data_IF_143370868756
#
_entry.id   IF_143370868756
#
_cell.length_a   1.000
_cell.length_b   1.000
_cell.length_c   1.000
_cell.angle_alpha   90.00
_cell.angle_beta   90.00
_cell.angle_gamma   90.00
#
_symmetry.space_group_name_H-M   'P 1'
#
loop_
_entity.id
_entity.type
_entity.pdbx_description
1 polymer ?
#
# COMPACT_ATOMS: atom_id res chain seq x y z
N UNK A 1 10.69 17.05 17.91
CA UNK A 1 9.47 15.79 17.55
C UNK A 1 9.30 15.84 16.18
N UNK A 2 9.42 17.08 15.30
CA UNK A 2 8.60 17.35 14.04
C UNK A 2 9.51 16.36 13.14
N UNK A 3 11.08 16.26 13.10
CA UNK A 3 11.50 15.05 12.29
C UNK A 3 11.31 13.90 12.78
N UNK A 4 10.73 13.69 13.65
CA UNK A 4 9.86 11.67 13.67
C UNK A 4 9.01 11.50 13.40
N UNK A 5 8.20 12.87 13.01
CA UNK A 5 6.68 13.00 12.38
C UNK A 5 7.40 13.35 10.52
N UNK A 6 8.11 13.61 10.21
CA UNK A 6 8.82 13.73 9.19
C UNK A 6 9.29 12.39 8.86
N UNK A 7 10.02 11.56 9.21
CA UNK A 7 10.97 10.34 9.18
C UNK A 7 9.76 9.59 9.21
N UNK A 8 8.11 9.53 9.81
CA UNK A 8 7.19 8.58 9.99
C UNK A 8 6.63 9.15 8.30
N UNK A 9 6.32 10.23 8.19
CA UNK A 9 5.35 10.74 7.08
C UNK A 9 5.96 10.56 5.88
N UNK A 10 7.26 11.22 5.79
CA UNK A 10 7.96 10.98 4.58
C UNK A 10 8.12 9.63 3.90
N UNK A 11 8.29 8.62 4.12
CA UNK A 11 8.62 7.30 3.66
C UNK A 11 6.90 7.11 3.24
N UNK A 12 5.65 7.06 4.00
CA UNK A 12 4.25 7.58 3.43
C UNK A 12 4.06 7.75 2.63
N UNK A 13 4.64 9.37 2.18
CA UNK A 13 3.73 10.03 1.11
C UNK A 13 4.97 9.74 -0.19
N UNK A 14 6.24 8.93 0.02
CA UNK A 14 6.95 8.67 -0.99
C UNK A 14 6.26 7.62 -1.41
N UNK A 15 5.97 6.52 -0.52
CA UNK A 15 5.10 5.49 -1.20
C UNK A 15 4.00 5.56 -1.58
N UNK A 16 3.26 6.84 -1.10
CA UNK A 16 1.92 7.46 -1.77
C UNK A 16 2.21 7.88 -3.09
N UNK A 17 3.49 8.86 -3.14
CA UNK A 17 3.71 9.67 -4.80
C UNK A 17 3.81 8.35 -5.68
N UNK A 18 4.89 7.20 -4.92
CA UNK A 18 5.53 6.06 -5.92
C UNK A 18 3.95 5.27 -6.57
N UNK A 19 3.05 4.96 -5.59
CA UNK A 19 1.46 4.18 -5.91
C UNK A 19 0.94 5.52 -6.66
N UNK A 20 0.48 6.80 -6.78
CA UNK A 20 0.58 7.74 -7.52
C UNK A 20 0.97 7.63 -9.24
N UNK A 21 2.17 7.72 -8.99
CA UNK A 21 3.03 7.67 -10.89
C UNK A 21 2.90 6.35 -10.93
N UNK A 22 2.82 5.27 -10.03
CA UNK A 22 2.31 3.77 -10.95
C UNK A 22 1.09 4.07 -11.07
N UNK A 23 -0.10 4.36 -10.46
CA UNK A 23 -1.16 4.32 -11.10
C UNK A 23 -1.18 5.48 -12.57
N UNK A 24 -1.14 6.47 -12.57
CA UNK A 24 -0.92 7.22 -13.51
C UNK A 24 -0.49 6.53 -14.63
N UNK A 25 0.80 5.57 -14.57
CA UNK A 25 1.96 4.96 -15.74
C UNK A 25 0.65 4.06 -16.22
N UNK A 26 -0.21 3.56 -15.44
CA UNK A 26 -1.10 1.96 -16.04
C UNK A 26 -1.92 2.60 -16.47
N UNK A 27 -2.63 3.66 -16.07
CA UNK A 27 -3.59 4.40 -17.07
C UNK A 27 -2.99 5.12 -18.40
N UNK A 28 -2.14 5.46 -18.37
CA UNK A 28 -1.29 5.94 -20.10
C UNK A 28 -1.01 4.62 -20.93
N UNK A 29 -0.67 3.51 -20.29
CA UNK A 29 -0.54 2.42 -20.61
C UNK A 29 -2.23 1.77 -21.00
N UNK A 30 -2.84 1.64 -20.42
CA UNK A 30 -4.17 1.33 -21.12
C UNK A 30 -4.71 1.80 -21.74
N UNK A 31 -4.65 3.11 -21.74
CA UNK A 31 -5.19 3.78 -23.26
C UNK A 31 -4.35 4.11 -24.20
N UNK A 32 -3.12 3.51 -24.34
CA UNK A 32 -2.32 3.28 -25.30
C UNK A 32 -2.41 1.55 -25.94
N UNK A 33 -3.31 0.48 -25.13
CA UNK A 33 -3.83 -0.56 -25.58
C UNK A 33 -4.74 -0.31 -25.93
N UNK A 34 -5.60 0.71 -25.66
CA UNK A 34 -6.94 0.62 -26.18
C UNK A 34 -7.29 1.15 -27.13
N UNK A 35 -6.34 2.01 -27.89
CA UNK A 35 -6.12 2.93 -29.10
C UNK A 35 -5.37 1.78 -30.16
N UNK A 36 -4.55 1.04 -29.97
CA UNK A 36 -4.02 -0.59 -30.44
C UNK A 36 -4.89 -1.14 -30.78
N UNK A 37 -5.92 -1.40 -29.98
CA UNK A 37 -6.97 -2.46 -30.58
C UNK A 37 -7.74 -1.59 -30.99
N UNK A 38 -8.47 -0.56 -30.84
CA UNK A 38 -9.49 0.02 -32.18
C UNK A 38 -8.89 -0.12 -33.04
N UNK A 39 -7.52 0.31 -33.92
CA UNK A 39 -6.72 0.33 -34.70
C UNK A 39 -6.66 -1.07 -35.76
N UNK A 40 -6.47 -2.03 -34.42
CA UNK A 40 -6.57 -3.46 -35.36
C UNK A 40 -8.01 -3.94 -35.72
N UNK A 41 -8.87 -3.38 -35.02
CA UNK A 41 -10.47 -3.79 -35.21
C UNK A 41 -10.46 -3.60 -36.42
N UNK A 42 -10.62 -2.15 -36.76
CA UNK A 42 -10.57 -1.53 -38.10
C UNK A 42 -9.81 -2.00 -39.01
N UNK A 43 -8.75 -2.37 -39.36
CA UNK A 43 -7.94 -2.97 -40.01
C UNK A 43 -7.96 -3.92 -40.45
N UNK A 44 -8.31 -4.55 -39.46
CA UNK A 44 -8.48 -6.65 -39.65
C UNK A 44 -10.47 -7.22 -39.59
N UNK A 45 -10.81 -6.21 -40.53
CA UNK A 45 -12.20 -7.00 -40.05
C UNK A 45 -12.43 -8.37 -40.29
N UNK A 46 -13.38 -8.96 -39.75
CA UNK A 46 -13.84 -10.68 -39.38
C UNK A 46 -13.76 -11.12 -41.05
N UNK A 47 -13.50 -12.02 -41.86
CA UNK A 47 -13.85 -12.66 -42.73
C UNK A 47 -15.34 -13.36 -42.69
N UNK A 48 -16.34 -13.31 -43.74
CA UNK A 48 -17.40 -14.30 -43.76
C UNK A 48 -17.27 -15.70 -42.82
N UNK A 49 -17.82 -15.70 -41.80
CA UNK A 49 -17.60 -17.19 -41.03
C UNK A 49 -16.46 -17.09 -39.73
N UNK A 50 -16.27 -15.79 -39.41
CA UNK A 50 -14.42 -15.49 -38.73
C UNK A 50 -15.48 -15.33 -37.69
N UNK A 51 -15.08 -15.16 -36.16
CA UNK A 51 -15.71 -14.26 -35.46
C UNK A 51 -14.69 -13.71 -34.82
N UNK A 52 -14.77 -12.33 -34.17
CA UNK A 52 -13.24 -11.65 -34.07
C UNK A 52 -13.70 -11.36 -32.48
N UNK A 53 -12.38 -11.44 -31.78
CA UNK A 53 -12.70 -11.17 -30.20
C UNK A 53 -11.48 -10.46 -29.96
N UNK A 54 -11.76 -9.60 -29.13
CA UNK A 54 -10.44 -8.84 -28.63
C UNK A 54 -9.57 -9.34 -27.39
N UNK A 55 -8.19 -9.36 -27.61
CA UNK A 55 -7.54 -9.93 -26.57
C UNK A 55 -6.20 -9.33 -26.41
N UNK A 56 -5.37 -9.25 -25.07
CA UNK A 56 -4.76 -8.68 -24.19
C UNK A 56 -3.65 -10.11 -24.54
N UNK A 57 -2.27 -9.49 -25.25
CA UNK A 57 -1.07 -10.42 -24.62
C UNK A 57 -0.18 -10.28 -24.48
N UNK A 58 0.55 -11.24 -23.51
CA UNK A 58 1.88 -10.88 -22.97
C UNK A 58 2.78 -11.73 -23.64
N UNK A 59 3.83 -11.04 -24.20
CA UNK A 59 5.13 -11.40 -25.09
C UNK A 59 6.06 -12.31 -23.59
N UNK A 60 6.70 -13.16 -24.33
CA UNK A 60 7.75 -13.69 -23.46
C UNK A 60 8.40 -13.31 -22.77
N UNK A 61 9.01 -11.87 -22.86
CA UNK A 61 10.06 -11.14 -22.74
C UNK A 61 9.53 -10.44 -21.51
N UNK A 62 8.34 -9.79 -22.09
CA UNK A 62 7.43 -9.01 -20.75
C UNK A 62 6.99 -9.91 -19.75
N UNK A 63 6.71 -11.40 -20.03
CA UNK A 63 6.67 -12.41 -19.10
C UNK A 63 7.71 -12.75 -18.03
N UNK A 64 8.81 -12.08 -18.23
CA UNK A 64 10.38 -12.74 -17.92
C UNK A 64 10.62 -11.31 -16.64
N UNK A 65 9.51 -10.10 -16.90
CA UNK A 65 9.96 -8.72 -15.88
C UNK A 65 9.70 -9.33 -14.43
N UNK A 66 10.29 -8.69 -13.64
CA UNK A 66 9.92 -9.29 -12.12
C UNK A 66 8.91 -8.83 -11.56
N UNK A 67 8.47 -7.17 -11.80
CA UNK A 67 7.46 -6.39 -11.39
C UNK A 67 6.90 -5.82 -12.31
N UNK A 68 5.96 -6.44 -13.98
CA UNK A 68 5.62 -5.40 -15.09
C UNK A 68 4.29 -4.57 -14.43
N UNK A 69 4.27 -2.95 -15.01
CA UNK A 69 3.58 -2.50 -14.40
C UNK A 69 1.80 -2.87 -14.89
N UNK A 70 1.83 -3.23 -15.85
CA UNK A 70 0.86 -4.06 -16.22
C UNK A 70 0.60 -6.11 -16.84
N UNK A 71 -0.19 -6.69 -16.87
CA UNK A 71 -0.12 -8.07 -17.08
C UNK A 71 0.11 -8.24 -18.59
N UNK A 72 -0.25 -6.93 -19.52
CA UNK A 72 -0.07 -7.26 -21.29
C UNK A 72 1.11 -5.99 -21.52
N UNK A 73 1.76 -6.46 -22.57
CA UNK A 73 2.65 -5.56 -23.56
C UNK A 73 2.24 -5.16 -24.57
N UNK A 74 1.34 -6.20 -25.11
CA UNK A 74 0.63 -6.22 -26.44
C UNK A 74 -1.27 -5.95 -25.99
N UNK A 75 -1.42 -5.54 -27.20
CA UNK A 75 -2.99 -5.87 -27.58
C UNK A 75 -3.02 -6.73 -29.03
N UNK A 76 -4.58 -7.27 -29.28
CA UNK A 76 -4.83 -7.64 -30.78
C UNK A 76 -6.21 -8.45 -30.34
N UNK A 77 -6.44 -8.64 -31.69
CA UNK A 77 -7.69 -9.19 -32.90
C UNK A 77 -7.18 -10.51 -32.85
N UNK A 78 -8.23 -11.24 -32.25
CA UNK A 78 -7.80 -12.65 -32.91
C UNK A 78 -9.22 -13.27 -33.75
N UNK A 79 -9.19 -13.80 -34.80
CA UNK A 79 -10.16 -13.65 -35.48
C UNK A 79 -10.28 -15.49 -35.85
N UNK A 80 -11.40 -15.93 -35.61
CA UNK A 80 -11.72 -17.28 -35.06
C UNK A 80 -12.50 -18.02 -36.08
N UNK A 81 -11.43 -19.22 -36.98
CA UNK A 81 -12.54 -19.41 -38.00
C UNK A 81 -12.73 -20.64 -38.37
N UNK A 82 -13.20 -21.61 -39.01
CA UNK A 82 -13.68 -23.02 -39.01
C UNK A 82 -12.01 -23.52 -38.51
N UNK A 83 -10.89 -23.24 -39.58
CA UNK A 83 -10.23 -23.88 -40.26
C UNK A 83 -8.43 -23.50 -39.40
N UNK A 84 -8.42 -22.22 -38.56
CA UNK A 84 -7.34 -22.35 -37.88
C UNK A 84 -8.21 -20.45 -36.95
N UNK A 85 -6.89 -20.08 -36.02
CA UNK A 85 -6.76 -18.77 -35.68
C UNK A 85 -6.16 -17.99 -36.46
N UNK A 86 -6.10 -16.60 -37.00
CA UNK A 86 -5.21 -15.90 -36.97
C UNK A 86 -5.26 -14.43 -35.81
N UNK A 87 -3.63 -14.60 -35.17
CA UNK A 87 -3.96 -13.18 -34.82
C UNK A 87 -2.99 -12.17 -34.94
N UNK A 88 -4.04 -11.02 -35.15
CA UNK A 88 -3.27 -10.17 -35.08
C UNK A 88 -3.13 -8.91 -34.19
N UNK A 89 -1.59 -9.14 -33.95
CA UNK A 89 -1.46 -7.83 -32.57
C UNK A 89 -0.23 -7.00 -32.95
N UNK A 90 -0.05 -5.86 -31.72
CA UNK A 90 0.81 -5.23 -31.91
C UNK A 90 0.96 -4.68 -30.40
N UNK A 91 2.67 -4.64 -30.06
CA UNK A 91 3.22 -4.51 -28.67
C UNK A 91 3.26 -3.03 -28.77
N UNK A 92 3.38 -2.36 -27.45
CA UNK A 92 3.55 -1.06 -26.79
C UNK A 92 4.28 -0.21 -27.63
N UNK A 93 5.65 -1.08 -27.92
CA UNK A 93 6.94 -1.11 -28.46
C UNK A 93 6.84 -0.49 -29.91
N UNK A 94 5.80 -1.21 -30.95
CA UNK A 94 5.68 -0.89 -31.85
C UNK A 94 5.62 -1.59 -33.11
N UNK A 95 6.15 -3.08 -32.99
CA UNK A 95 6.42 -4.48 -33.67
C UNK A 95 4.53 -4.51 -33.55
N UNK A 96 4.33 -4.98 -35.07
CA UNK A 96 3.14 -5.49 -35.40
C UNK A 96 3.41 -7.01 -35.51
N UNK A 97 2.68 -8.21 -35.20
CA UNK A 97 2.73 -9.77 -34.92
C UNK A 97 1.38 -10.30 -36.01
N UNK A 98 1.61 -11.14 -36.44
CA UNK A 98 0.67 -11.59 -37.51
C UNK A 98 0.81 -13.12 -37.38
N UNK A 99 0.02 -13.58 -36.85
CA UNK A 99 0.62 -15.54 -36.28
C UNK A 99 -0.89 -16.30 -36.52
N UNK A 100 -0.82 -17.20 -37.49
CA UNK A 100 -1.32 -18.33 -37.56
C UNK A 100 -1.37 -19.54 -36.52
N UNK A 101 -2.58 -19.88 -36.07
CA UNK A 101 -2.41 -20.68 -35.27
C UNK A 101 -3.66 -22.34 -35.70
N UNK A 102 -3.13 -23.54 -35.63
CA UNK A 102 -4.37 -24.51 -35.96
C UNK A 102 -5.06 -24.32 -34.34
N UNK A 103 -6.59 -24.95 -34.35
CA UNK A 103 -7.56 -25.17 -33.68
C UNK A 103 -7.28 -26.40 -32.89
N UNK A 104 -6.24 -27.19 -31.92
CA UNK A 104 -5.80 -28.15 -31.39
C UNK A 104 -5.71 -27.76 -30.23
N UNK A 105 -5.42 -28.65 -29.34
CA UNK A 105 -5.37 -28.67 -27.97
C UNK A 105 -3.92 -28.67 -27.66
N UNK A 106 -2.94 -29.35 -29.09
CA UNK A 106 -1.77 -29.28 -28.56
C UNK A 106 -0.99 -27.68 -28.73
N UNK A 107 -1.62 -26.65 -29.47
CA UNK A 107 -1.32 -25.52 -29.75
C UNK A 107 -1.73 -24.88 -28.86
N UNK A 108 -3.28 -24.88 -28.20
CA UNK A 108 -3.58 -24.31 -27.35
C UNK A 108 -4.11 -24.56 -26.18
N UNK A 109 -3.13 -24.08 -25.11
CA UNK A 109 -3.47 -24.52 -23.59
C UNK A 109 -3.69 -23.61 -22.44
N UNK A 110 -4.76 -24.15 -21.75
CA UNK A 110 -4.63 -23.58 -20.38
C UNK A 110 -4.02 -23.80 -19.30
N UNK A 111 -3.62 -22.24 -18.97
CA UNK A 111 -2.25 -22.34 -17.79
C UNK A 111 -3.16 -21.86 -16.82
N UNK A 112 -4.18 -21.21 -16.95
CA UNK A 112 -4.79 -20.91 -15.81
C UNK A 112 -4.07 -19.47 -15.14
N UNK A 113 -4.39 -19.31 -13.55
CA UNK A 113 -3.46 -18.69 -12.95
C UNK A 113 -2.33 -19.13 -12.54
N UNK A 114 -1.37 -18.33 -13.09
CA UNK A 114 0.71 -18.56 -13.10
C UNK A 114 0.87 -17.27 -12.73
N UNK A 115 1.98 -17.77 -11.49
CA UNK A 115 2.90 -17.24 -10.84
C UNK A 115 2.35 -16.22 -10.38
N UNK A 116 3.50 -15.27 -9.17
CA UNK A 116 3.37 -14.14 -8.05
C UNK A 116 3.16 -12.92 -9.40
N UNK A 117 3.59 -13.02 -10.34
CA UNK A 117 4.18 -11.49 -11.55
C UNK A 117 2.60 -11.30 -12.10
N UNK A 118 2.08 -12.28 -12.62
CA UNK A 118 1.05 -12.06 -13.83
C UNK A 118 -0.23 -12.21 -12.37
N UNK A 119 -1.03 -10.79 -12.44
CA UNK A 119 -2.25 -11.20 -11.16
C UNK A 119 -3.21 -11.80 -11.63
N UNK A 120 -3.34 -13.10 -11.03
CA UNK A 120 -4.76 -13.65 -10.56
C UNK A 120 -5.74 -13.98 -12.02
N UNK A 121 -5.31 -13.58 -13.28
CA UNK A 121 -5.61 -13.60 -14.68
C UNK A 121 -5.54 -15.01 -15.21
N UNK A 122 -6.79 -15.67 -15.75
CA UNK A 122 -6.63 -16.67 -16.67
C UNK A 122 -5.55 -16.42 -18.21
N UNK A 123 -4.90 -17.18 -18.33
CA UNK A 123 -4.24 -16.95 -19.64
C UNK A 123 -3.99 -18.47 -20.43
N UNK A 124 -3.93 -18.02 -21.43
CA UNK A 124 -4.22 -19.02 -22.91
C UNK A 124 -2.63 -19.08 -23.47
N UNK A 125 -2.20 -20.01 -23.80
CA UNK A 125 -1.01 -20.46 -24.52
C UNK A 125 -1.24 -20.28 -25.31
N UNK A 126 -0.63 -19.62 -26.65
CA UNK A 126 -1.01 -20.34 -27.93
C UNK A 126 0.33 -20.43 -28.71
N UNK A 127 0.34 -21.32 -29.44
CA UNK A 127 1.60 -22.32 -30.34
C UNK A 127 2.58 -23.01 -29.44
N UNK A 128 3.57 -23.54 -30.22
CA UNK A 128 4.20 -24.89 -29.85
C UNK A 128 5.72 -24.20 -29.62
N UNK A 129 6.31 -22.89 -29.81
CA UNK A 129 7.77 -22.69 -29.28
C UNK A 129 7.73 -21.06 -28.91
N UNK A 130 7.48 -20.09 -29.28
CA UNK A 130 7.15 -18.92 -29.06
C UNK A 130 5.75 -18.91 -28.45
N UNK A 131 5.92 -18.58 -26.87
CA UNK A 131 4.67 -19.38 -26.51
C UNK A 131 3.95 -17.65 -26.54
N UNK A 132 2.89 -17.22 -26.73
CA UNK A 132 2.03 -15.84 -26.37
C UNK A 132 1.06 -16.47 -25.75
N UNK A 133 0.79 -15.28 -24.49
CA UNK A 133 -0.02 -15.46 -23.34
C UNK A 133 -1.19 -14.68 -23.94
N UNK A 134 -2.33 -15.16 -23.84
CA UNK A 134 -3.39 -14.43 -24.75
C UNK A 134 -4.32 -14.38 -23.75
N UNK A 135 -4.90 -13.55 -23.36
CA UNK A 135 -6.68 -13.68 -22.54
C UNK A 135 -7.57 -12.79 -23.94
N UNK A 136 -8.90 -12.85 -23.02
CA UNK A 136 -9.28 -11.71 -23.92
C UNK A 136 -9.57 -10.17 -23.10
N UNK A 137 -9.70 -9.32 -23.89
CA UNK A 137 -9.37 -7.85 -23.86
C UNK A 137 -10.17 -7.14 -22.55
N UNK A 138 -9.64 -6.46 -21.41
CA UNK A 138 -10.76 -6.00 -20.75
C UNK A 138 -10.34 -6.01 -18.95
N UNK A 139 -11.28 -5.67 -18.20
CA UNK A 139 -10.70 -6.18 -16.61
C UNK A 139 -10.17 -6.45 -15.78
N UNK A 140 -9.68 -7.00 -15.01
CA UNK A 140 -9.56 -7.91 -14.06
C UNK A 140 -10.74 -9.32 -14.15
N UNK A 141 -12.36 -8.31 -13.74
CA UNK A 141 -13.12 -9.14 -13.64
C UNK A 141 -13.97 -9.86 -14.85
N UNK A 142 -13.88 -8.88 -15.78
CA UNK A 142 -14.03 -9.12 -17.00
C UNK A 142 -13.28 -10.30 -17.56
N UNK A 143 -11.88 -10.35 -17.85
CA UNK A 143 -11.35 -11.07 -18.16
C UNK A 143 -11.34 -12.63 -17.91
N UNK A 144 -11.64 -12.43 -16.09
CA UNK A 144 -11.84 -14.17 -15.04
C UNK A 144 -12.97 -14.87 -15.94
N UNK A 145 -13.61 -13.36 -16.39
CA UNK A 145 -15.11 -14.32 -16.23
C UNK A 145 -15.38 -14.96 -18.02
N UNK A 146 -14.45 -14.37 -18.82
CA UNK A 146 -14.73 -14.65 -20.27
C UNK A 146 -13.55 -15.45 -20.93
N UNK A 147 -12.20 -15.73 -20.21
CA UNK A 147 -11.46 -16.50 -20.35
C UNK A 147 -11.61 -18.25 -20.66
N UNK A 148 -12.77 -18.57 -19.48
CA UNK A 148 -13.33 -19.69 -19.89
C UNK A 148 -14.28 -20.05 -21.49
N UNK A 149 -14.78 -19.06 -20.88
CA UNK A 149 -15.28 -18.87 -22.57
C UNK A 149 -14.92 -18.64 -23.91
N UNK A 150 -14.08 -18.08 -23.93
CA UNK A 150 -13.01 -17.65 -25.15
C UNK A 150 -12.04 -19.11 -25.22
N UNK A 151 -11.96 -20.22 -24.33
CA UNK A 151 -11.41 -21.25 -24.38
C UNK A 151 -12.31 -21.96 -25.07
N UNK A 152 -13.52 -22.02 -24.00
CA UNK A 152 -14.27 -23.33 -24.79
C UNK A 152 -14.70 -22.85 -26.54
N UNK A 153 -14.82 -21.39 -26.69
CA UNK A 153 -14.85 -21.11 -28.18
C UNK A 153 -13.93 -21.45 -28.89
N UNK A 154 -12.42 -21.26 -28.59
CA UNK A 154 -11.43 -21.95 -29.31
C UNK A 154 -11.17 -23.42 -29.48
N UNK A 155 -11.84 -24.42 -28.41
CA UNK A 155 -11.43 -25.54 -28.40
C UNK A 155 -13.02 -26.01 -28.29
N UNK A 156 -13.94 -25.83 -28.16
CA UNK A 156 -15.07 -26.47 -28.48
C UNK A 156 -16.00 -27.17 -26.89
N UNK A 157 -16.40 -27.85 -26.50
CA UNK A 157 -16.86 -28.18 -25.52
C UNK A 157 -15.90 -28.91 -24.36
N UNK A 158 -14.72 -28.11 -24.69
CA UNK A 158 -13.28 -28.50 -23.52
C UNK A 158 -13.65 -28.03 -22.81
N UNK A 159 -13.78 -28.81 -21.73
CA UNK A 159 -14.08 -28.29 -20.04
C UNK A 159 -12.43 -27.48 -19.34
N UNK A 160 -12.14 -26.20 -18.89
CA UNK A 160 -11.03 -25.48 -18.30
C UNK A 160 -10.59 -26.41 -17.05
N UNK A 161 -9.53 -26.93 -16.76
CA UNK A 161 -9.26 -28.11 -15.59
C UNK A 161 -9.61 -27.08 -14.57
N UNK A 162 -10.72 -27.66 -13.64
CA UNK A 162 -11.94 -27.34 -12.95
C UNK A 162 -11.33 -26.33 -11.93
N UNK A 163 -10.11 -26.32 -11.39
CA UNK A 163 -9.69 -24.93 -10.31
C UNK A 163 -10.31 -23.66 -11.03
N UNK A 164 -10.93 -23.69 -11.89
CA UNK A 164 -10.50 -21.83 -12.92
C UNK A 164 -11.91 -21.01 -12.93
N UNK A 165 -12.64 -21.45 -11.59
CA UNK A 165 -13.95 -20.80 -12.09
C UNK A 165 -14.45 -20.27 -11.13
N UNK A 166 -14.23 -20.10 -9.84
CA UNK A 166 -14.42 -19.55 -8.45
C UNK A 166 -13.61 -17.79 -8.77
N UNK A 167 -14.59 -17.11 -8.59
CA UNK A 167 -14.23 -15.53 -8.68
C UNK A 167 -13.47 -15.46 -6.86
N UNK A 168 -12.46 -15.13 -7.01
CA UNK A 168 -12.45 -14.67 -5.67
C UNK A 168 -12.95 -13.23 -5.18
N UNK A 169 -13.38 -13.16 -4.19
CA UNK A 169 -13.57 -12.00 -3.23
C UNK A 169 -13.18 -12.08 -2.06
N UNK A 170 -12.74 -10.85 -1.35
CA UNK A 170 -11.97 -10.88 -0.30
C UNK A 170 -13.10 -10.90 0.97
N UNK A 171 -13.87 -11.28 0.58
CA UNK A 171 -15.14 -11.23 1.78
C UNK A 171 -15.72 -12.28 1.78
N UNK A 172 -14.97 -13.96 1.07
CA UNK A 172 -15.27 -15.06 0.99
C UNK A 172 -14.43 -16.10 1.33
N UNK A 173 -13.31 -15.41 1.54
CA UNK A 173 -11.96 -16.34 2.15
C UNK A 173 -11.76 -15.92 3.38
N UNK A 174 -12.06 -16.94 4.64
CA UNK A 174 -11.96 -16.56 5.75
C UNK A 174 -10.15 -16.24 6.26
N UNK A 175 -9.19 -16.99 5.51
CA UNK A 175 -7.76 -16.38 5.43
C UNK A 175 -7.62 -14.50 5.12
N UNK A 176 -8.02 -14.24 4.15
CA UNK A 176 -8.19 -13.00 4.21
C UNK A 176 -8.68 -12.03 5.05
N UNK A 177 -10.33 -12.59 5.60
CA UNK A 177 -10.29 -12.11 6.59
C UNK A 177 -10.02 -11.82 7.46
N UNK A 178 -9.41 -12.95 7.92
CA UNK A 178 -8.74 -12.85 9.32
C UNK A 178 -7.50 -11.99 9.13
N UNK A 179 -6.87 -11.92 8.07
CA UNK A 179 -5.86 -10.91 8.15
C UNK A 179 -6.24 -9.38 7.61
N UNK A 180 -6.98 -9.30 7.10
CA UNK A 180 -7.53 -7.34 7.26
C UNK A 180 -8.43 -7.10 8.75
N UNK A 181 -9.22 -7.92 9.38
CA UNK A 181 -9.24 -7.53 10.48
C UNK A 181 -8.25 -7.56 11.93
N UNK A 182 -7.31 -8.21 11.50
CA UNK A 182 -5.97 -8.34 12.40
C UNK A 182 -5.56 -6.65 12.00
N UNK A 183 -5.19 -6.08 10.55
CA UNK A 183 -4.24 -5.75 9.88
C UNK A 183 -5.49 -4.15 10.68
N UNK A 184 -6.93 -3.59 10.46
CA UNK A 184 -7.65 -3.15 11.04
C UNK A 184 -7.64 -3.05 12.11
N UNK A 185 -7.18 -3.54 13.05
CA UNK A 185 -7.55 -3.70 14.58
C UNK A 185 -5.99 -3.14 15.17
N UNK A 186 -5.14 -3.50 14.43
CA UNK A 186 -3.76 -3.02 15.09
C UNK A 186 -3.75 -1.49 14.79
N UNK A 187 -4.21 -1.13 13.07
CA UNK A 187 -4.03 0.36 12.68
C UNK A 187 -4.84 1.01 13.26
N UNK A 188 -6.16 0.64 13.55
CA UNK A 188 -6.92 1.69 14.68
C UNK A 188 -6.60 2.09 15.65
N UNK A 189 -5.70 0.66 16.28
CA UNK A 189 -5.34 1.34 17.72
C UNK A 189 -3.74 1.87 17.77
N UNK A 190 -3.03 1.76 16.48
CA UNK A 190 -2.19 2.65 16.39
C UNK A 190 -2.31 3.68 16.23
N UNK A 191 -3.37 4.13 14.78
CA UNK A 191 -3.88 5.51 14.97
C UNK A 191 -4.37 6.31 15.74
N UNK A 192 -4.95 5.70 16.93
CA UNK A 192 -5.64 6.50 18.04
C UNK A 192 -4.38 6.63 19.29
N UNK A 193 -4.00 5.45 19.24
CA UNK A 193 -2.49 5.85 20.26
C UNK A 193 -1.17 7.19 19.82
N UNK A 194 -0.65 7.06 18.42
CA UNK A 194 0.24 7.04 17.84
C UNK A 194 -0.29 9.00 17.21
N UNK A 195 -1.70 9.04 17.12
CA UNK A 195 -1.77 10.43 15.89
C UNK A 195 -3.03 10.93 16.86
N UNK A 196 -3.85 10.40 17.23
CA UNK A 196 -5.42 10.84 17.58
C UNK A 196 -5.30 11.36 18.79
N UNK A 197 -4.98 10.72 20.10
CA UNK A 197 -4.84 10.89 21.08
C UNK A 197 -3.54 10.64 22.32
N UNK A 198 -2.53 11.39 21.62
CA UNK A 198 -1.08 11.28 22.07
C UNK A 198 -0.92 12.16 23.40
N UNK A 199 -1.17 11.42 24.66
CA UNK A 199 -1.28 12.15 25.39
C UNK A 199 0.06 12.02 26.11
N UNK A 200 1.27 10.88 25.35
CA UNK A 200 2.48 11.25 25.85
C UNK A 200 3.53 11.30 24.76
N UNK A 201 3.95 11.61 24.40
CA UNK A 201 4.57 12.27 23.41
C UNK A 201 6.19 11.88 23.56
N UNK A 202 6.93 10.96 22.69
CA UNK A 202 7.81 10.10 22.38
C UNK A 202 9.04 11.69 22.56
N UNK A 203 10.40 11.73 22.99
CA UNK A 203 10.95 12.99 23.20
C UNK A 203 12.02 12.36 22.22
N UNK A 204 12.70 10.94 22.85
CA UNK A 204 14.07 10.44 21.84
C UNK A 204 13.31 8.60 21.78
N UNK A 205 13.67 8.26 20.82
CA UNK A 205 13.93 6.89 20.72
C UNK A 205 15.15 6.32 20.95
N UNK A 206 15.24 6.30 22.36
CA UNK A 206 16.72 6.01 23.25
C UNK A 206 17.67 4.76 22.14
N UNK A 207 16.83 3.62 21.85
CA UNK A 207 17.15 2.73 21.25
C UNK A 207 16.77 2.15 19.97
N UNK A 208 17.26 2.98 18.54
CA UNK A 208 17.03 2.44 17.28
C UNK A 208 17.36 0.59 17.48
N UNK A 209 18.09 0.30 18.28
CA UNK A 209 18.00 -1.31 18.27
C UNK A 209 16.65 -2.33 18.72
N UNK A 210 15.93 -1.53 19.64
CA UNK A 210 14.97 -1.80 20.12
C UNK A 210 13.80 -1.49 19.27
N UNK A 211 13.84 -0.24 18.12
CA UNK A 211 12.79 -0.35 16.59
C UNK A 211 13.05 -1.41 15.64
N UNK A 212 14.27 -2.08 15.63
CA UNK A 212 14.82 -2.67 14.76
C UNK A 212 14.10 -4.33 15.75
N UNK A 213 13.88 -4.70 16.57
CA UNK A 213 14.12 -5.71 17.79
C UNK A 213 12.54 -5.83 17.16
N UNK A 214 11.29 -4.72 16.62
CA UNK A 214 10.11 -4.59 16.58
C UNK A 214 9.97 -5.23 15.04
N UNK A 215 10.76 -4.79 14.31
CA UNK A 215 11.08 -4.98 12.14
C UNK A 215 10.59 -7.01 12.40
N UNK A 216 11.35 -7.17 13.18
CA UNK A 216 12.21 -8.92 12.46
C UNK A 216 10.51 -9.56 13.20
N UNK A 217 10.48 -9.63 14.26
CA UNK A 217 8.56 -9.92 14.22
C UNK A 217 7.70 -9.72 14.00
N UNK A 218 7.55 -8.01 13.09
CA UNK A 218 6.44 -8.09 12.02
C UNK A 218 6.74 -8.50 11.03
N UNK A 219 7.92 -8.98 10.52
CA UNK A 219 8.68 -9.42 9.08
C UNK A 219 7.78 -10.94 9.13
N UNK A 220 8.37 -11.35 10.19
CA UNK A 220 7.92 -13.17 10.63
C UNK A 220 6.29 -13.11 10.46
N UNK A 221 5.73 -12.46 11.15
CA UNK A 221 4.15 -12.30 10.87
C UNK A 221 3.49 -11.89 9.97
N UNK A 222 3.91 -11.17 9.03
CA UNK A 222 4.17 -11.13 7.94
C UNK A 222 4.18 -11.96 6.06
N UNK A 223 5.44 -12.94 6.18
CA UNK A 223 5.47 -13.37 6.09
C UNK A 223 4.82 -14.41 6.33
N UNK A 224 4.67 -15.24 7.21
CA UNK A 224 3.53 -16.37 7.83
C UNK A 224 2.31 -16.21 7.62
N UNK A 225 1.78 -14.57 7.57
CA UNK A 225 0.46 -14.22 6.68
C UNK A 225 0.28 -14.13 5.13
N UNK A 226 1.30 -14.45 5.02
CA UNK A 226 1.76 -14.56 3.34
C UNK A 226 1.65 -15.96 3.23
N UNK A 227 1.73 -16.65 3.94
CA UNK A 227 1.74 -18.15 3.53
C UNK A 227 0.63 -18.72 3.56
N UNK A 228 -0.15 -18.13 4.55
CA UNK A 228 -1.44 -18.90 5.02
C UNK A 228 -2.43 -18.37 3.75
N UNK A 229 -1.97 -17.44 3.35
CA UNK A 229 -3.27 -16.48 2.69
C UNK A 229 -2.99 -17.27 0.97
N UNK A 230 -1.53 -17.97 0.75
CA UNK A 230 -1.08 -18.29 -0.31
C UNK A 230 -1.56 -19.72 -0.34
N UNK A 231 -1.42 -20.64 0.58
CA UNK A 231 -2.37 -21.85 0.77
C UNK A 231 -3.97 -22.19 1.01
N UNK A 232 -4.47 -20.56 1.23
CA UNK A 232 -5.47 -20.38 1.10
C UNK A 232 -6.32 -20.21 -0.23
N UNK A 233 -5.44 -20.63 -1.26
CA UNK A 233 -5.60 -19.64 -2.57
C UNK A 233 -5.96 -18.10 -2.86
N UNK A 234 -5.94 -17.73 -1.57
CA UNK A 234 -5.74 -16.11 -2.30
C UNK A 234 -5.06 -15.86 -3.33
N UNK A 235 -5.38 -15.14 -4.13
CA UNK A 235 -4.91 -14.24 -5.20
C UNK A 235 -3.41 -13.79 -4.82
N UNK A 236 -2.14 -13.96 -5.47
CA UNK A 236 -1.20 -13.80 -5.17
C UNK A 236 -0.36 -12.21 -4.65
N UNK A 237 -1.01 -11.31 -5.83
CA UNK A 237 -1.09 -9.68 -5.68
C UNK A 237 -2.34 -8.96 -4.52
N UNK A 238 -3.63 -9.36 -3.93
CA UNK A 238 -4.13 -9.54 -3.05
C UNK A 238 -3.22 -9.83 -1.38
N UNK A 239 -2.58 -11.25 -1.95
CA UNK A 239 -2.13 -11.65 -0.32
C UNK A 239 -0.74 -10.81 0.25
N UNK A 240 -0.20 -10.58 -1.27
CA UNK A 240 1.43 -9.67 -0.70
C UNK A 240 0.82 -8.17 -0.54
N UNK A 241 -0.12 -8.03 -1.36
CA UNK A 241 -0.58 -6.20 -0.48
C UNK A 241 -0.97 -6.41 0.81
N UNK A 242 -2.30 -7.90 1.30
CA UNK A 242 -2.83 -7.47 2.79
C UNK A 242 -1.46 -7.89 4.16
N UNK A 243 -0.21 -8.80 2.99
CA UNK A 243 0.94 -8.90 4.08
C UNK A 243 1.78 -7.64 4.27
N UNK A 244 1.57 -6.99 3.43
CA UNK A 244 2.89 -5.57 3.82
C UNK A 244 1.67 -4.54 4.50
N UNK A 245 0.64 -4.80 4.24
CA UNK A 245 -0.32 -3.52 5.29
C UNK A 245 -0.39 -4.26 6.62
N UNK A 246 -0.38 -5.74 6.65
CA UNK A 246 -0.46 -5.97 8.34
C UNK A 246 1.13 -6.03 9.03
N UNK A 247 2.34 -5.76 7.83
CA UNK A 247 3.60 -5.40 8.52
C UNK A 247 3.24 -4.37 8.90
N UNK A 248 3.05 -3.20 7.96
CA UNK A 248 2.75 -1.60 8.53
C UNK A 248 2.05 -1.75 9.92
N UNK A 249 0.60 -2.49 9.73
CA UNK A 249 0.03 -2.22 11.23
C UNK A 249 0.73 -3.40 12.41
N UNK A 250 1.18 -3.96 12.43
CA UNK A 250 2.26 -4.83 13.22
C UNK A 250 3.35 -3.93 13.80
N UNK A 251 4.28 -3.74 12.80
CA UNK A 251 5.32 -2.28 13.71
C UNK A 251 3.96 -1.25 14.11
N UNK A 252 3.63 -0.16 13.50
CA UNK A 252 3.01 0.57 14.05
C UNK A 252 1.86 0.31 15.25
N UNK A 253 1.22 -1.04 15.68
CA UNK A 253 0.49 -0.81 16.69
C UNK A 253 1.63 -1.76 17.73
N UNK A 254 2.54 -2.64 17.43
CA UNK A 254 3.81 -2.68 18.33
C UNK A 254 4.32 -1.89 18.83
N UNK A 255 4.89 -0.93 18.01
CA UNK A 255 5.05 0.25 19.01
C UNK A 255 4.73 0.72 19.34
N UNK A 256 3.00 1.58 19.11
CA UNK A 256 1.58 1.95 20.45
C UNK A 256 2.06 0.91 21.41
N UNK A 257 1.65 -0.12 21.22
CA UNK A 257 1.71 -0.87 22.14
C UNK A 257 3.36 -1.01 23.50
N UNK A 258 4.45 -1.25 23.13
CA UNK A 258 5.73 -0.60 23.56
C UNK A 258 5.39 0.44 24.55
N UNK A 259 5.30 1.52 24.07
CA UNK A 259 4.78 2.83 24.28
C UNK A 259 4.45 2.41 25.62
N UNK A 260 3.37 2.09 25.79
CA UNK A 260 1.90 2.04 26.48
C UNK A 260 2.72 1.36 27.53
N UNK A 261 2.90 0.10 27.51
CA UNK A 261 4.18 -0.88 28.17
C UNK A 261 4.88 -0.29 28.89
N UNK A 262 5.93 0.69 28.46
CA UNK A 262 7.02 1.17 29.05
C UNK A 262 6.53 2.22 29.83
N UNK A 263 5.30 3.32 29.77
CA UNK A 263 4.59 3.67 30.70
C UNK A 263 3.89 3.42 31.73
N UNK A 264 3.28 2.56 31.40
CA UNK A 264 2.58 1.59 32.60
C UNK A 264 3.71 1.20 33.27
N UNK A 265 4.55 0.72 33.36
CA UNK A 265 6.35 0.51 34.28
C UNK A 265 7.12 1.77 34.77
N UNK A 266 6.64 2.94 34.23
CA UNK A 266 7.34 3.78 34.42
C UNK A 266 6.73 4.54 35.37
N UNK A 267 7.39 4.97 36.69
CA UNK A 267 6.86 6.63 37.54
C UNK A 267 7.20 7.73 37.00
N UNK A 268 6.38 8.20 36.83
CA UNK A 268 6.11 10.26 36.02
C UNK A 268 6.49 10.49 37.23
N UNK A 269 7.75 11.58 36.97
CA UNK A 269 8.12 13.10 37.92
C UNK A 269 8.04 14.48 36.70
N UNK A 270 8.22 15.23 37.98
CA UNK A 270 8.36 16.64 37.42
C UNK A 270 10.15 16.96 37.36
N UNK A 271 10.29 17.63 36.43
CA UNK A 271 11.33 18.18 36.48
C UNK A 271 11.08 19.66 35.56
N UNK A 272 12.42 20.37 36.21
CA UNK A 272 12.42 22.16 36.01
C UNK A 272 13.48 21.83 34.57
N UNK A 273 12.67 22.64 34.16
CA UNK A 273 13.43 22.63 32.95
C UNK A 273 13.71 24.62 32.55
N UNK A 274 15.07 24.82 31.86
CA UNK A 274 15.06 26.17 31.72
C UNK A 274 15.07 26.74 30.06
N UNK A 275 14.33 27.68 29.63
CA UNK A 275 14.12 28.09 28.46
C UNK A 275 15.40 28.69 27.73
N UNK A 276 16.05 27.90 26.77
CA UNK A 276 17.30 28.42 26.02
C UNK A 276 17.29 29.24 25.05
N UNK A 277 16.26 28.87 24.11
CA UNK A 277 15.26 29.49 22.73
C UNK A 277 13.92 29.46 23.00
N UNK A 278 13.20 30.70 22.40
CA UNK A 278 11.82 30.60 22.41
C UNK A 278 11.45 29.35 22.08
N UNK A 279 10.99 28.30 22.89
CA UNK A 279 10.01 27.15 22.34
C UNK A 279 11.23 25.78 22.53
N UNK A 280 12.51 25.73 23.05
CA UNK A 280 13.78 25.18 23.45
C UNK A 280 13.86 25.05 24.85
N UNK A 281 13.86 23.67 25.69
CA UNK A 281 14.07 24.11 26.71
C UNK A 281 14.93 22.30 27.26
N UNK A 282 15.85 23.24 28.08
CA UNK A 282 16.78 21.84 28.57
C UNK A 282 17.32 21.89 29.77
N UNK A 283 17.70 20.75 30.71
CA UNK A 283 17.95 20.59 31.72
C UNK A 283 18.92 19.33 32.05
N UNK A 284 19.97 19.18 33.06
CA UNK A 284 21.07 18.36 32.98
C UNK A 284 20.93 17.27 33.36
N UNK A 285 21.63 16.54 31.98
CA UNK A 285 21.21 14.70 32.10
C UNK A 285 20.14 14.58 31.84
N UNK A 286 18.92 15.06 31.51
CA UNK A 286 17.61 14.78 30.50
C UNK A 286 17.38 14.96 29.06
N UNK A 287 16.72 14.67 28.37
CA UNK A 287 16.31 14.65 26.89
C UNK A 287 15.53 16.29 26.77
N UNK A 288 16.06 16.98 25.99
CA UNK A 288 15.60 17.99 25.52
C UNK A 288 14.32 18.42 24.91
N UNK A 289 14.01 19.15 25.29
CA UNK A 289 12.40 19.31 24.43
C UNK A 289 12.23 20.62 23.83
N UNK A 290 11.79 20.40 22.75
CA UNK A 290 11.13 20.98 21.55
C UNK A 290 9.92 20.87 21.38
N UNK A 291 9.38 22.82 21.75
CA UNK A 291 8.01 22.73 21.80
C UNK A 291 7.44 23.57 20.48
N UNK A 292 8.22 23.25 19.74
CA UNK A 292 8.14 24.59 18.12
C UNK A 292 5.81 24.86 18.22
N UNK A 293 5.55 23.58 18.33
CA UNK A 293 4.02 23.92 18.10
C UNK A 293 2.89 25.05 18.98
N UNK A 294 3.82 25.23 20.22
CA UNK A 294 3.18 25.85 20.85
C UNK A 294 4.24 27.13 21.26
N UNK A 295 4.74 27.46 19.90
CA UNK A 295 6.38 28.90 20.10
C UNK A 295 4.97 30.29 20.55
N UNK A 296 3.95 30.22 20.40
CA UNK A 296 2.98 31.13 20.25
C UNK A 296 2.94 32.01 21.40
N UNK A 297 2.48 30.36 22.83
CA UNK A 297 2.47 30.85 23.98
C UNK A 297 4.24 31.18 24.72
N UNK A 298 5.13 30.50 24.07
CA UNK A 298 6.07 30.70 25.24
C UNK A 298 7.26 32.28 24.38
N UNK A 299 6.76 32.79 23.29
CA UNK A 299 7.67 33.95 22.64
C UNK A 299 7.57 34.86 23.91
N UNK A 300 6.54 35.22 24.43
CA UNK A 300 6.41 36.78 25.57
C UNK A 300 7.45 35.76 26.46
N UNK A 301 7.51 35.48 27.39
CA UNK A 301 8.47 34.44 28.36
C UNK A 301 10.29 34.77 28.14
N UNK A 302 10.72 35.04 29.05
CA UNK A 302 12.11 35.73 28.80
C UNK A 302 13.04 33.95 28.87
N UNK A 303 14.13 34.48 28.31
CA UNK A 303 15.16 33.34 28.50
C UNK A 303 15.85 33.02 30.03
N UNK A 304 15.82 31.76 29.79
CA UNK A 304 16.09 31.36 31.39
C UNK A 304 14.94 31.14 32.33
N UNK A 305 13.82 31.33 31.54
CA UNK A 305 12.56 31.06 32.19
C UNK A 305 12.15 29.74 32.74
N UNK A 306 12.10 29.36 33.75
CA UNK A 306 12.14 27.98 34.36
C UNK A 306 10.54 27.31 34.32
N UNK A 307 10.46 26.18 33.97
CA UNK A 307 9.10 25.61 33.50
C UNK A 307 9.10 23.86 34.25
N UNK A 308 8.23 23.18 34.46
CA UNK A 308 8.17 21.96 35.43
C UNK A 308 7.10 21.35 34.39
N UNK A 309 8.10 20.35 33.47
CA UNK A 309 7.58 19.18 33.08
C UNK A 309 7.53 18.00 33.27
N UNK A 310 6.31 16.89 33.07
CA UNK A 310 6.36 15.94 33.72
C UNK A 310 6.81 14.72 32.86
N UNK A 311 7.73 13.89 33.08
CA UNK A 311 8.03 13.09 32.17
C UNK A 311 7.85 11.69 32.36
N UNK A 312 7.79 10.72 32.15
CA UNK A 312 7.53 9.33 32.20
C UNK A 312 9.14 8.72 31.44
N UNK A 313 9.80 7.96 32.27
CA UNK A 313 10.81 6.92 31.87
C UNK A 313 11.10 5.89 32.49
N UNK A 314 10.59 4.45 31.26
CA UNK A 314 10.10 3.11 31.57
C UNK A 314 11.84 2.58 31.23
N UNK A 315 11.14 1.45 31.84
CA UNK A 315 12.81 0.12 31.54
C UNK A 315 12.94 0.13 30.11
N UNK A 316 11.87 -0.08 29.36
CA UNK A 316 12.73 -0.24 28.03
C UNK A 316 13.50 1.08 27.32
N UNK A 317 13.50 2.29 27.76
CA UNK A 317 14.60 3.64 27.78
C UNK A 317 13.92 4.68 26.95
N UNK A 318 12.31 4.67 26.84
CA UNK A 318 11.90 5.73 26.11
C UNK A 318 11.33 6.73 27.42
N UNK A 319 11.83 7.89 26.88
CA UNK A 319 11.84 9.04 27.39
C UNK A 319 10.09 9.80 26.68
N UNK A 320 9.03 9.94 27.60
CA UNK A 320 7.53 10.65 26.94
C UNK A 320 7.44 11.59 28.13
N UNK A 321 7.01 12.87 27.32
CA UNK A 321 6.59 13.75 28.13
C UNK A 321 5.03 14.09 27.88
N UNK A 322 4.50 13.96 29.18
CA UNK A 322 3.07 14.24 29.58
C UNK A 322 2.52 15.67 28.44
N UNK A 323 1.57 15.42 27.73
CA UNK A 323 1.26 16.35 26.86
C UNK A 323 0.18 17.47 27.63
N UNK A 324 -0.09 16.94 28.55
CA UNK A 324 -1.65 17.30 29.77
C UNK A 324 -1.10 18.57 30.41
N UNK A 325 0.63 18.31 31.02
CA UNK A 325 1.31 19.23 31.73
C UNK A 325 1.80 20.55 31.20
N UNK A 326 1.20 20.55 29.73
CA UNK A 326 0.77 22.14 29.11
C UNK A 326 0.06 22.55 28.39
N UNK A 327 -0.79 21.48 28.28
CA UNK A 327 -1.86 21.71 26.98
C UNK A 327 -2.48 23.00 28.08
N UNK A 328 -3.31 22.66 28.98
CA UNK A 328 -4.41 23.38 29.69
C UNK A 328 -3.86 24.99 29.78
N UNK A 329 -2.72 25.55 29.98
CA UNK A 329 -2.14 26.68 30.27
C UNK A 329 -1.53 27.20 28.32
N UNK A 330 -1.47 26.38 27.19
CA UNK A 330 -1.83 26.74 25.82
C UNK A 330 -3.29 26.90 25.55
N UNK A 331 -3.78 26.44 25.90
CA UNK A 331 -5.54 26.29 25.97
C UNK A 331 -5.96 27.61 26.59
N UNK A 332 -5.70 28.19 27.35
CA UNK A 332 -5.96 29.22 28.16
C UNK A 332 -5.83 30.24 27.12
N UNK A 333 -4.00 30.07 27.27
CA UNK A 333 -3.66 31.43 26.60
C UNK A 333 -3.68 31.83 24.71
N UNK A 334 -4.69 30.54 24.39
CA UNK A 334 -5.04 31.00 23.04
C UNK A 334 -6.75 30.90 23.28
N UNK A 335 -7.45 31.08 24.31
CA UNK A 335 -9.03 31.44 24.44
C UNK A 335 -8.53 33.19 24.74
N UNK A 336 -7.32 33.22 26.06
CA UNK A 336 -6.87 34.70 25.98
C UNK A 336 -6.55 35.74 25.12
N UNK A 337 -5.75 35.19 24.06
CA UNK A 337 -5.61 35.70 22.63
C UNK A 337 -6.51 36.20 21.72
N UNK A 338 -7.65 35.13 21.85
CA UNK A 338 -8.67 35.22 20.91
C UNK A 338 -9.78 36.32 22.01
N UNK A 339 -9.74 36.23 23.13
CA UNK A 339 -10.27 37.20 23.81
C UNK A 339 -10.06 38.92 23.44
N UNK A 340 -8.42 38.62 23.65
CA UNK A 340 -8.15 40.41 23.78
C UNK A 340 -8.00 40.49 22.24
N UNK A 341 -8.27 39.83 20.91
CA UNK A 341 -8.29 40.44 19.86
C UNK A 341 -9.52 40.68 19.56
N UNK A 342 -10.58 39.98 20.62
CA UNK A 342 -12.28 40.88 20.60
C UNK A 342 -12.12 42.07 21.21
N UNK A 343 -11.47 42.65 22.40
CA UNK A 343 -11.32 43.53 23.25
C UNK A 343 -10.36 44.52 23.48
N UNK A 344 -9.60 44.13 22.70
CA UNK A 344 -8.48 45.01 21.98
C UNK A 344 -7.23 45.44 22.87
N UNK A 345 -7.07 44.61 24.05
CA UNK A 345 -6.41 44.41 25.58
C UNK A 345 -5.37 43.20 25.50
N UNK A 346 -4.24 43.60 25.39
CA UNK A 346 -3.50 42.33 25.61
C UNK A 346 -2.77 42.56 26.78
N UNK A 347 -2.83 41.77 28.03
CA UNK A 347 -2.30 41.38 29.54
C UNK A 347 -0.93 40.72 29.35
N UNK A 348 0.25 40.40 29.25
CA UNK A 348 1.41 39.81 29.70
C UNK A 348 0.75 39.13 30.72
N UNK A 349 1.22 37.34 30.28
CA UNK A 349 0.97 36.33 30.84
C UNK A 349 2.21 35.43 31.06
N UNK A 350 3.25 36.04 31.45
CA UNK A 350 4.55 34.75 32.28
C UNK A 350 4.49 35.64 33.66
N UNK A 351 3.83 34.20 34.81
CA UNK A 351 4.12 34.98 36.41
C UNK A 351 5.25 33.85 37.11
#
# INVERSE_FOLDING_TARGET
MLLLKLFILFPLILIAALLLVRLLQARRQQQALQAIRQRLQTAHPPQPGEQQITVDICTPAHGKRLWPLHDSDAAGVLNVGKNGLRLHAETLAGPAMEQYFPRDAQHIRWLGRHGLRQLDRYWLLLGNGEVLRVRPAGGVKMAAQSSPSLYRALLGDATPASVAVAGFALESNPAAQRVTTAFAVLGLYALWQLVLAPRWVLLHPGKPLLLAALALPALLGAGLALRALLRDQVPKGAAALLSVLLFGSLLAGGLAGLLQLDRILATPQRHAYAMQQTDYFRAAGLPDLDLRSTRGYWAPCPKGHTEQFTLAHGPLGFWQLDSDSYADAVQFYQRAQLMAQATGTMTRVCN
#
